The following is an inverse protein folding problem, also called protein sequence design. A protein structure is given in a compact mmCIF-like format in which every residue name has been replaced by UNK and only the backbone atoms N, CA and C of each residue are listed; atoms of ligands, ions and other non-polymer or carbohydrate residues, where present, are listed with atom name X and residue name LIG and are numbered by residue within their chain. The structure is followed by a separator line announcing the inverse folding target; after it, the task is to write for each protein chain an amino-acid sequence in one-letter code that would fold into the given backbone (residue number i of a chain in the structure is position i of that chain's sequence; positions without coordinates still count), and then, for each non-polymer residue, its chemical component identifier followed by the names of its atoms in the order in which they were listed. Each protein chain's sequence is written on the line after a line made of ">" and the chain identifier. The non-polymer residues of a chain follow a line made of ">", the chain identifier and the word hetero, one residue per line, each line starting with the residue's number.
data_IF_986489576929
#
_entry.id   IF_986489576929
#
_cell.length_a   1.000
_cell.length_b   1.000
_cell.length_c   1.000
_cell.angle_alpha   90.00
_cell.angle_beta   90.00
_cell.angle_gamma   90.00
#
_symmetry.space_group_name_H-M   'P 1'
#
loop_
_entity.id
_entity.type
_entity.pdbx_description
1 polymer ?
#
# COMPACT_ATOMS: atom_id res chain seq x y z
N UNK A 1 9.66 6.13 -46.84
CA UNK A 1 9.44 5.23 -46.16
C UNK A 1 10.45 4.73 -45.56
N UNK A 2 10.44 4.59 -43.67
CA UNK A 2 9.28 4.58 -42.67
C UNK A 2 9.91 4.82 -41.43
N UNK A 3 9.48 5.81 -40.69
CA UNK A 3 9.92 5.89 -39.30
C UNK A 3 9.45 4.89 -38.69
N UNK A 4 10.07 4.17 -37.57
CA UNK A 4 9.54 3.50 -36.55
C UNK A 4 9.41 4.25 -35.42
N UNK A 5 8.48 4.59 -35.11
CA UNK A 5 8.53 5.41 -33.65
C UNK A 5 8.41 4.23 -32.53
N UNK A 6 9.27 4.47 -32.10
CA UNK A 6 10.14 3.50 -31.08
C UNK A 6 8.94 4.21 -29.95
N UNK A 7 7.47 4.23 -29.75
CA UNK A 7 6.52 4.81 -28.43
C UNK A 7 6.65 3.16 -27.52
N UNK A 8 7.82 3.43 -26.79
CA UNK A 8 7.93 2.55 -25.64
C UNK A 8 6.38 2.54 -24.71
N UNK A 9 6.23 1.53 -23.64
CA UNK A 9 5.03 1.67 -23.22
C UNK A 9 4.79 2.84 -22.09
N UNK A 10 3.71 3.24 -22.02
CA UNK A 10 3.64 4.87 -21.41
C UNK A 10 4.30 4.42 -19.60
N UNK A 11 4.69 5.39 -19.02
CA UNK A 11 5.00 5.60 -17.51
C UNK A 11 4.21 4.86 -16.91
N UNK A 12 3.90 3.94 -16.29
CA UNK A 12 3.21 3.17 -15.18
C UNK A 12 3.30 4.37 -14.04
N UNK A 13 1.89 5.17 -14.08
CA UNK A 13 1.97 6.50 -13.12
C UNK A 13 1.01 5.20 -11.43
N UNK A 14 2.21 5.36 -10.57
CA UNK A 14 1.88 4.87 -9.34
C UNK A 14 0.90 6.02 -8.51
N UNK A 15 -0.46 5.86 -8.27
CA UNK A 15 -1.25 6.07 -7.37
C UNK A 15 -1.13 5.88 -5.79
N UNK A 16 -1.40 6.77 -4.88
CA UNK A 16 -1.78 6.44 -3.40
C UNK A 16 -2.87 7.57 -3.36
N UNK A 17 -3.53 7.03 -2.68
CA UNK A 17 -5.00 7.19 -2.16
C UNK A 17 -5.21 7.37 -1.01
N UNK A 18 -5.55 8.13 -0.25
CA UNK A 18 -5.28 8.15 1.64
C UNK A 18 -6.86 9.06 1.57
N UNK A 19 -7.76 8.35 1.92
CA UNK A 19 -8.98 8.72 2.40
C UNK A 19 -9.06 8.86 3.78
N UNK A 20 -9.97 9.70 4.16
CA UNK A 20 -10.08 10.76 5.73
C UNK A 20 -11.20 10.62 5.71
N UNK A 21 -11.92 10.81 7.57
CA UNK A 21 -13.47 11.02 7.54
C UNK A 21 -13.85 10.36 8.49
N UNK A 22 -14.85 10.52 9.74
CA UNK A 22 -15.39 9.74 10.75
C UNK A 22 -15.53 8.54 10.75
N UNK A 23 -15.36 7.86 11.95
CA UNK A 23 -15.55 6.54 11.81
C UNK A 23 -17.32 5.94 11.23
N UNK A 24 -17.31 5.06 10.36
CA UNK A 24 -18.93 4.86 10.41
C UNK A 24 -18.94 5.51 8.99
N UNK A 25 -18.20 6.35 8.16
CA UNK A 25 -18.77 7.31 7.17
C UNK A 25 -18.22 6.41 5.81
N UNK A 26 -18.21 5.31 5.88
CA UNK A 26 -18.28 4.00 4.77
C UNK A 26 -16.84 4.02 3.87
N UNK A 27 -15.21 5.41 4.54
CA UNK A 27 -14.17 5.26 3.96
C UNK A 27 -13.67 3.73 3.63
N UNK A 28 -13.41 2.69 4.35
CA UNK A 28 -13.06 1.64 4.16
C UNK A 28 -13.89 0.39 2.80
N UNK A 29 -15.16 0.76 3.14
CA UNK A 29 -15.83 0.44 1.82
C UNK A 29 -15.71 0.94 0.62
N UNK A 30 -15.45 2.26 0.30
CA UNK A 30 -15.26 3.08 -0.56
C UNK A 30 -13.80 2.55 -1.37
N UNK A 31 -13.09 2.32 -0.03
CA UNK A 31 -11.34 1.98 -0.07
C UNK A 31 -11.06 0.90 -1.22
N UNK A 32 -12.21 -0.22 -0.15
CA UNK A 32 -12.03 -1.33 -0.84
C UNK A 32 -12.64 -1.43 -2.58
N UNK A 33 -14.37 -0.90 -2.18
CA UNK A 33 -14.58 -0.79 -3.99
C UNK A 33 -13.69 -0.31 -4.78
N UNK A 34 -12.90 1.05 -4.58
CA UNK A 34 -12.19 1.62 -5.42
C UNK A 34 -10.33 0.89 -5.82
N UNK A 35 -10.05 0.22 -4.79
CA UNK A 35 -9.16 -0.72 -4.66
C UNK A 35 -9.26 -1.61 -5.98
N UNK A 36 -10.69 -2.51 -5.59
CA UNK A 36 -11.07 -3.47 -7.08
C UNK A 36 -11.00 -3.15 -8.32
N UNK A 37 -11.85 -1.88 -8.63
CA UNK A 37 -12.19 -1.45 -9.58
C UNK A 37 -11.09 -0.77 -10.19
N UNK A 38 -9.77 -0.64 -9.71
CA UNK A 38 -8.28 0.12 -10.68
C UNK A 38 -7.32 -1.30 -10.49
N UNK A 39 -7.67 -2.67 -9.80
CA UNK A 39 -6.41 -3.06 -9.23
C UNK A 39 -5.36 -3.04 -8.61
N UNK A 40 -6.01 -2.38 -7.83
CA UNK A 40 -5.11 -1.56 -6.95
C UNK A 40 -5.13 -2.54 -4.88
N UNK A 41 -4.34 -2.30 -4.22
CA UNK A 41 -4.33 -2.75 -2.94
C UNK A 41 -4.62 -1.88 -2.29
N UNK A 42 -6.07 -2.37 -1.20
CA UNK A 42 -6.07 -1.72 0.19
C UNK A 42 -5.28 -1.70 1.33
N UNK A 43 -4.51 -1.05 1.59
CA UNK A 43 -4.14 -0.99 3.18
C UNK A 43 -5.28 -0.48 3.98
N UNK A 44 -5.65 -1.29 5.17
CA UNK A 44 -6.93 -0.84 6.61
C UNK A 44 -5.76 -0.55 7.19
N UNK A 45 -5.89 0.90 7.89
CA UNK A 45 -5.42 1.18 9.27
C UNK A 45 -5.77 1.11 9.92
N UNK A 46 -7.30 0.95 10.26
CA UNK A 46 -7.71 0.78 11.21
C UNK A 46 -7.06 -0.91 12.02
N UNK A 47 -7.00 -1.75 11.12
CA UNK A 47 -6.24 -3.45 11.14
C UNK A 47 -5.06 -3.19 11.89
N UNK A 48 -3.98 -2.60 11.02
CA UNK A 48 -2.44 -1.90 11.67
C UNK A 48 -2.74 -1.69 12.89
N UNK A 49 -3.17 -0.52 13.35
CA UNK A 49 -3.65 0.01 14.79
C UNK A 49 -4.07 -1.09 15.32
N UNK A 50 -5.08 -1.66 15.59
CA UNK A 50 -5.71 -2.73 16.55
C UNK A 50 -4.94 -3.43 16.59
N UNK A 51 -4.37 -4.25 15.45
CA UNK A 51 -3.56 -5.90 15.94
C UNK A 51 -1.65 -4.92 16.79
N UNK A 52 -1.28 -3.74 16.46
CA UNK A 52 -0.44 -3.38 17.26
C UNK A 52 -0.33 -3.13 18.41
N UNK A 53 -2.19 -2.29 18.78
CA UNK A 53 -2.06 -1.98 19.93
C UNK A 53 -3.23 -3.41 20.95
N UNK A 54 -3.03 -4.68 20.58
CA UNK A 54 -3.33 -5.52 21.39
C UNK A 54 -1.82 -6.48 21.86
N UNK A 55 -0.87 -5.88 21.06
CA UNK A 55 0.69 -6.58 21.81
C UNK A 55 1.59 -5.38 22.05
N UNK A 56 1.34 -4.22 22.14
CA UNK A 56 2.12 -2.92 22.83
C UNK A 56 0.78 -2.09 23.85
N UNK A 57 1.29 -1.97 24.92
CA UNK A 57 0.31 -1.71 26.10
C UNK A 57 0.13 0.04 26.25
N UNK A 58 1.77 0.33 25.48
CA UNK A 58 1.77 2.21 25.92
C UNK A 58 0.82 2.34 24.46
N UNK A 59 0.27 3.36 24.70
CA UNK A 59 -0.65 3.71 23.31
C UNK A 59 -0.15 4.32 22.71
N UNK A 60 0.90 5.82 23.39
CA UNK A 60 1.47 6.18 22.42
C UNK A 60 2.78 5.83 20.78
N UNK A 61 3.08 4.45 22.07
CA UNK A 61 4.28 3.81 21.46
C UNK A 61 3.87 2.57 20.31
N UNK A 62 1.84 2.57 21.30
CA UNK A 62 1.02 1.11 19.99
C UNK A 62 0.87 2.48 18.54
N UNK A 63 0.54 3.51 18.93
CA UNK A 63 0.05 4.71 17.97
C UNK A 63 1.09 4.70 16.46
N UNK A 64 2.17 5.06 17.61
CA UNK A 64 3.40 5.70 16.35
C UNK A 64 4.04 4.68 15.41
N UNK A 65 4.22 3.43 16.38
CA UNK A 65 4.21 2.09 15.61
C UNK A 65 3.48 2.02 14.40
N UNK A 66 2.23 1.81 14.69
CA UNK A 66 1.18 1.43 13.35
C UNK A 66 1.23 2.10 12.77
N UNK A 67 1.84 3.53 12.91
CA UNK A 67 1.64 4.91 11.88
C UNK A 67 3.14 4.63 10.45
N UNK A 68 4.22 4.15 11.08
CA UNK A 68 5.26 3.59 10.84
C UNK A 68 5.44 2.29 9.85
N UNK A 69 4.44 1.13 10.75
CA UNK A 69 4.56 0.49 9.91
C UNK A 69 2.99 0.55 7.98
N UNK A 70 2.75 1.16 8.58
CA UNK A 70 1.50 1.76 7.97
C UNK A 70 1.99 2.43 6.70
N UNK A 71 3.09 3.10 6.69
CA UNK A 71 3.63 4.25 6.16
C UNK A 71 4.90 3.37 5.24
N UNK A 72 6.11 2.48 6.04
CA UNK A 72 6.45 1.55 5.53
C UNK A 72 6.12 0.30 4.36
N UNK A 73 4.72 -0.12 4.22
CA UNK A 73 4.03 -0.50 3.79
C UNK A 73 3.41 -0.30 2.25
N UNK A 74 3.37 1.00 2.64
CA UNK A 74 3.02 1.90 1.60
C UNK A 74 3.97 1.65 0.53
N UNK A 75 5.11 2.27 0.98
CA UNK A 75 6.24 2.30 0.12
C UNK A 75 6.48 1.20 -0.24
N UNK A 76 6.78 0.05 0.84
CA UNK A 76 7.09 -1.15 -0.53
C UNK A 76 6.43 -1.57 -1.12
N UNK A 77 4.95 -1.68 -1.30
CA UNK A 77 3.62 -1.73 -1.90
C UNK A 77 4.34 -0.48 -3.24
N UNK A 78 4.44 0.29 -3.16
CA UNK A 78 4.51 1.21 -4.56
C UNK A 78 5.84 0.94 -5.43
N UNK A 79 6.97 0.92 -4.08
CA UNK A 79 8.23 0.29 -5.09
C UNK A 79 7.94 -1.53 -6.12
N UNK A 80 6.96 -2.41 -5.44
CA UNK A 80 6.61 -3.20 -5.83
C UNK A 80 5.82 -3.17 -7.13
N UNK A 81 4.80 -2.36 -7.16
CA UNK A 81 3.91 -1.78 -8.17
C UNK A 81 4.55 -0.85 -9.07
N UNK A 82 5.75 -0.44 -9.34
CA UNK A 82 6.49 -0.04 -10.23
C UNK A 82 7.50 -0.69 -10.67
N UNK A 83 7.85 -2.39 -10.48
CA UNK A 83 8.26 -3.20 -11.23
C UNK A 83 8.07 -4.13 -12.06
N UNK A 84 7.26 -3.75 -12.75
CA UNK A 84 7.29 -5.34 -13.85
C UNK A 84 8.60 -6.24 -13.81
N UNK A 85 8.34 -7.90 -13.03
CA UNK A 85 9.62 -8.88 -12.50
C UNK A 85 9.76 -8.87 -11.41
N UNK A 86 9.79 -10.01 -11.16
CA UNK A 86 10.86 -11.11 -9.93
C UNK A 86 10.34 -10.99 -8.55
N UNK A 87 9.66 -11.99 -8.06
CA UNK A 87 9.63 -12.65 -6.85
C UNK A 87 11.01 -13.33 -6.78
N UNK A 88 11.94 -13.30 -6.26
CA UNK A 88 13.28 -13.94 -5.54
C UNK A 88 12.97 -14.12 -3.66
N UNK A 89 12.08 -15.26 -3.21
CA UNK A 89 12.07 -15.22 -1.99
C UNK A 89 13.73 -15.14 -1.32
N UNK A 90 14.23 -14.14 -0.36
CA UNK A 90 15.38 -14.57 0.18
C UNK A 90 15.54 -15.34 1.27
N UNK A 91 15.70 -17.09 1.38
CA UNK A 91 15.74 -17.57 2.39
C UNK A 91 17.05 -17.86 2.35
N UNK A 92 17.94 -17.70 3.06
CA UNK A 92 19.27 -18.08 3.93
C UNK A 92 19.70 -17.96 5.03
N UNK A 93 19.68 -17.84 5.92
CA UNK A 93 20.41 -18.41 7.17
C UNK A 93 21.78 -18.09 6.97
N UNK A 94 22.40 -17.13 8.23
CA UNK A 94 23.77 -17.30 8.74
C UNK A 94 23.13 -17.46 10.27
#
# INVERSE_FOLDING_TARGET
>A
MTATSEHGPPPRRLLFIQMFGPPGSGKSTMASLLARSIGGVFLNHDITRTTVSRHVPDFNAAAQLAYDLGWLLAEEMLKQGGASSSIAPATTNK
#
